data_IF_416209840863
#
_entry.id   IF_416209840863
#
_cell.length_a   1.000
_cell.length_b   1.000
_cell.length_c   1.000
_cell.angle_alpha   90.00
_cell.angle_beta   90.00
_cell.angle_gamma   90.00
#
_symmetry.space_group_name_H-M   'P 1'
#
loop_
_entity.id
_entity.type
_entity.pdbx_description
1 polymer ?
#
# COMPACT_ATOMS: atom_id res chain seq x y z
N UNK A 1 -4.73 -2.01 1.93
CA UNK A 1 -5.09 -2.88 0.74
C UNK A 1 -4.03 -3.96 1.33
N UNK A 2 -4.78 -5.31 1.59
CA UNK A 2 -4.04 -6.24 2.06
C UNK A 2 -4.36 -7.63 1.53
N UNK A 3 -3.76 -7.32 -0.10
CA UNK A 3 -4.31 -8.33 -1.14
C UNK A 3 -3.44 -9.11 -1.68
N UNK A 4 -2.94 -10.63 -2.45
CA UNK A 4 -2.12 -11.60 -2.23
C UNK A 4 -1.24 -11.00 -3.66
N UNK A 5 -0.15 -10.39 -3.52
CA UNK A 5 0.65 -10.14 -4.85
C UNK A 5 1.55 -10.70 -5.96
N UNK A 6 1.70 -12.36 -4.91
CA UNK A 6 2.49 -13.04 -5.06
C UNK A 6 2.46 -14.00 -6.47
N UNK A 7 0.66 -13.74 -7.35
CA UNK A 7 0.32 -14.36 -8.45
C UNK A 7 1.23 -13.66 -9.84
N UNK A 8 1.25 -11.82 -9.83
CA UNK A 8 1.78 -11.35 -10.25
C UNK A 8 3.45 -11.31 -10.46
N UNK A 9 4.27 -12.53 -11.14
CA UNK A 9 5.04 -12.46 -11.70
C UNK A 9 5.64 -11.65 -12.77
N UNK A 10 6.60 -10.58 -12.47
CA UNK A 10 6.94 -9.16 -13.23
C UNK A 10 5.99 -8.76 -14.22
N UNK A 11 4.87 -9.29 -15.00
CA UNK A 11 3.94 -8.29 -16.22
C UNK A 11 2.92 -9.50 -16.47
N UNK A 12 3.04 -10.65 -16.54
CA UNK A 12 2.09 -11.80 -17.01
C UNK A 12 1.91 -12.54 -16.14
N UNK A 13 1.11 -13.72 -15.95
CA UNK A 13 0.13 -14.37 -15.37
C UNK A 13 1.75 -15.83 -15.84
N UNK A 14 2.18 -16.51 -14.73
CA UNK A 14 2.89 -17.11 -15.04
C UNK A 14 1.74 -18.58 -15.58
N UNK A 15 2.16 -19.27 -16.69
CA UNK A 15 1.73 -20.15 -17.47
C UNK A 15 1.68 -21.81 -16.78
N UNK A 16 1.64 -21.43 -15.79
CA UNK A 16 1.74 -22.62 -14.55
C UNK A 16 0.31 -22.67 -13.88
N UNK A 17 -0.18 -23.55 -13.78
CA UNK A 17 -1.84 -23.84 -12.83
C UNK A 17 -1.79 -23.96 -12.00
N UNK A 18 -1.38 -22.19 -11.09
CA UNK A 18 -0.79 -21.80 -9.88
C UNK A 18 -2.10 -21.94 -9.27
N UNK A 19 -2.90 -22.20 -7.94
CA UNK A 19 -4.00 -22.03 -7.48
C UNK A 19 -3.58 -20.32 -6.68
N UNK A 20 -4.03 -19.78 -7.00
CA UNK A 20 -4.05 -17.91 -6.31
C UNK A 20 -4.91 -17.92 -4.64
N UNK A 21 -6.00 -18.96 -4.85
CA UNK A 21 -6.74 -18.91 -3.77
C UNK A 21 -6.05 -19.84 -2.38
N UNK A 22 -5.17 -20.87 -2.65
CA UNK A 22 -4.31 -21.57 -2.14
C UNK A 22 -3.29 -20.79 -1.48
N UNK A 23 -2.49 -19.89 -2.21
CA UNK A 23 -1.38 -19.11 -1.97
C UNK A 23 -1.65 -17.82 -1.18
N UNK A 24 -2.68 -17.12 -1.22
CA UNK A 24 -3.13 -16.39 -0.71
C UNK A 24 -3.47 -16.71 0.83
N UNK A 25 -4.21 -17.46 1.24
CA UNK A 25 -4.62 -18.36 1.90
C UNK A 25 -3.42 -18.91 2.58
N UNK A 26 -2.12 -19.29 2.38
CA UNK A 26 -0.89 -19.67 2.61
C UNK A 26 -0.28 -18.52 2.94
N UNK A 27 -0.36 -17.33 2.84
CA UNK A 27 0.37 -15.80 3.54
C UNK A 27 -0.63 -15.06 4.22
N UNK A 28 -1.94 -15.30 4.49
CA UNK A 28 -2.83 -14.86 5.48
C UNK A 28 -2.84 -13.64 4.62
N UNK A 29 -3.43 -13.75 3.53
CA UNK A 29 -3.46 -12.57 2.66
C UNK A 29 -5.07 -12.55 2.62
N UNK A 30 -6.38 -11.33 2.42
CA UNK A 30 -7.59 -11.47 2.38
C UNK A 30 -8.17 -12.37 1.07
N UNK A 31 -7.71 -11.89 -0.04
CA UNK A 31 -8.30 -12.14 -1.08
C UNK A 31 -6.85 -12.17 -2.40
N UNK A 32 -6.90 -13.13 -3.29
CA UNK A 32 -5.61 -12.67 -4.47
C UNK A 32 -6.17 -11.38 -5.52
N UNK A 33 -5.50 -10.73 -5.88
CA UNK A 33 -5.80 -9.43 -6.56
C UNK A 33 -6.26 -9.73 -8.11
N UNK A 34 -7.30 -8.84 -8.53
CA UNK A 34 -8.16 -8.99 -9.36
C UNK A 34 -7.40 -9.32 -10.69
N UNK A 35 -6.29 -8.26 -10.91
CA UNK A 35 -5.79 -7.97 -12.42
C UNK A 35 -3.98 -7.81 -11.86
N UNK A 36 -3.16 -9.14 -12.84
CA UNK A 36 -1.61 -9.27 -12.30
C UNK A 36 -1.16 -7.75 -12.99
N UNK A 37 -1.69 -6.74 -14.06
CA UNK A 37 -1.21 -5.99 -14.32
C UNK A 37 -1.03 -4.90 -13.68
N UNK A 38 -2.47 -4.60 -13.26
CA UNK A 38 -2.84 -3.53 -11.71
C UNK A 38 -2.04 -3.06 -10.58
N UNK A 39 -1.91 -4.91 -10.37
CA UNK A 39 -0.72 -5.06 -8.67
C UNK A 39 0.74 -4.76 -9.12
N UNK A 40 1.23 -4.78 -10.25
CA UNK A 40 3.06 -4.42 -10.95
C UNK A 40 2.95 -3.18 -10.49
N UNK A 41 1.93 -2.37 -10.99
CA UNK A 41 2.14 -0.94 -10.84
C UNK A 41 1.17 -0.18 -9.90
N UNK A 42 0.31 -1.07 -9.09
CA UNK A 42 -0.33 -0.24 -7.95
C UNK A 42 0.61 -0.02 -7.25
N UNK A 43 0.98 1.51 -6.89
CA UNK A 43 1.70 1.96 -6.15
C UNK A 43 0.88 3.46 -5.13
N UNK A 44 -0.39 3.18 -5.55
CA UNK A 44 -1.25 3.72 -4.61
C UNK A 44 -0.83 3.88 -3.13
N UNK A 45 -0.73 2.62 -2.90
CA UNK A 45 -0.76 2.51 -0.98
C UNK A 45 0.10 3.22 -1.11
N UNK A 46 1.34 3.44 -1.43
CA UNK A 46 2.75 4.31 -0.97
C UNK A 46 2.32 5.73 -1.20
N UNK A 47 1.09 6.14 -2.10
CA UNK A 47 0.91 7.66 -2.05
C UNK A 47 -0.23 7.85 -1.18
N UNK A 48 -0.67 6.93 -1.04
CA UNK A 48 -1.89 7.19 -0.17
C UNK A 48 -1.45 7.67 1.50
N UNK A 49 -0.37 7.09 1.82
CA UNK A 49 0.64 6.83 3.14
C UNK A 49 1.27 8.16 2.90
N UNK A 50 1.52 8.77 1.57
CA UNK A 50 2.57 9.72 2.11
C UNK A 50 1.69 10.95 1.64
N UNK A 51 0.65 10.68 1.67
CA UNK A 51 -0.68 11.93 1.31
C UNK A 51 -1.59 12.58 2.89
N UNK A 52 -1.30 11.00 3.74
CA UNK A 52 -1.96 11.15 5.21
C UNK A 52 -0.72 11.35 5.84
N UNK A 53 0.63 11.15 5.18
CA UNK A 53 1.98 11.54 6.44
C UNK A 53 1.89 12.83 6.09
N UNK A 54 1.83 13.56 4.82
CA UNK A 54 2.23 14.97 4.60
C UNK A 54 0.89 15.54 4.95
N UNK A 55 -0.39 15.20 5.32
CA UNK A 55 -0.88 16.05 6.56
C UNK A 55 -0.83 15.87 7.99
N UNK A 56 -0.42 15.15 8.54
CA UNK A 56 -0.08 14.89 9.56
C UNK A 56 1.03 16.09 9.78
N UNK A 57 2.19 15.76 8.82
CA UNK A 57 3.04 16.80 9.51
C UNK A 57 3.04 18.12 9.19
N UNK A 58 2.15 18.82 8.29
CA UNK A 58 1.31 20.32 8.18
C UNK A 58 0.97 20.37 9.24
N UNK A 59 -0.18 19.56 9.83
CA UNK A 59 -1.10 19.48 11.70
C UNK A 59 0.53 20.02 12.05
N UNK A 60 1.62 18.91 12.34
CA UNK A 60 2.19 19.03 13.44
C UNK A 60 3.21 20.16 13.08
N UNK A 61 4.04 21.07 12.10
CA UNK A 61 4.36 21.93 11.97
C UNK A 61 3.08 23.31 12.35
N UNK A 62 2.04 23.38 12.20
CA UNK A 62 1.15 24.53 12.53
C UNK A 62 1.07 24.46 14.31
N UNK A 63 0.97 23.28 15.25
CA UNK A 63 1.20 23.49 16.27
C UNK A 63 2.81 23.74 16.89
N UNK A 64 3.53 23.42 15.92
CA UNK A 64 5.06 23.80 16.86
C UNK A 64 5.03 24.76 16.67
N UNK A 65 4.74 25.43 15.76
CA UNK A 65 4.24 26.91 15.67
C UNK A 65 3.84 28.16 16.30
N UNK A 66 2.80 27.22 16.57
CA UNK A 66 1.65 27.84 18.59
C UNK A 66 2.76 27.87 19.65
N UNK A 67 3.50 26.82 20.01
CA UNK A 67 4.62 26.36 20.80
C UNK A 67 5.68 27.15 20.91
N UNK A 68 6.03 27.43 19.68
CA UNK A 68 7.23 28.62 19.71
C UNK A 68 6.56 29.16 19.94
N UNK A 69 5.65 30.65 19.90
CA UNK A 69 4.76 31.47 20.04
C UNK A 69 4.75 31.71 21.46
N UNK A 70 4.44 30.56 22.04
CA UNK A 70 4.13 30.68 23.34
C UNK A 70 5.65 30.84 24.55
N UNK A 71 6.90 30.48 23.85
CA UNK A 71 8.09 30.11 24.46
C UNK A 71 9.02 32.00 24.03
N UNK A 72 8.12 32.75 23.80
CA UNK A 72 8.91 33.45 23.10
C UNK A 72 8.40 35.21 24.03
#
# INVERSE_FOLDING_TARGET
MNESLLWATALASTSFLIDRFMTAKALDFREPVCNSIDNVFDRDFALEFLSVGARCATHLSRLAEEIVLWFE
#
